data_IF_285912371978
#
_entry.id   IF_285912371978
#
_cell.length_a   1.000
_cell.length_b   1.000
_cell.length_c   1.000
_cell.angle_alpha   90.00
_cell.angle_beta   90.00
_cell.angle_gamma   90.00
#
_symmetry.space_group_name_H-M   'P 1'
#
loop_
_entity.id
_entity.type
_entity.pdbx_description
1 polymer ?
#
# COMPACT_ATOMS: atom_id res chain seq x y z
N UNK A 1 13.63 -18.45 -19.37
CA UNK A 1 13.29 -19.38 -18.23
C UNK A 1 12.16 -18.61 -16.85
N UNK A 2 11.21 -19.31 -16.97
CA UNK A 2 9.95 -18.67 -15.94
C UNK A 2 10.58 -18.90 -14.28
N UNK A 3 10.23 -17.64 -13.74
CA UNK A 3 11.13 -17.35 -12.20
C UNK A 3 10.70 -18.86 -11.44
N UNK A 4 11.81 -19.49 -10.38
CA UNK A 4 10.72 -20.04 -9.38
C UNK A 4 10.31 -19.65 -8.64
N UNK A 5 9.76 -20.43 -7.91
CA UNK A 5 8.81 -20.15 -6.76
C UNK A 5 10.00 -19.08 -6.03
N UNK A 6 11.18 -19.71 -5.16
CA UNK A 6 11.54 -18.69 -4.12
C UNK A 6 12.18 -16.82 -5.57
N UNK A 7 12.16 -16.81 -6.37
CA UNK A 7 12.59 -15.44 -6.75
C UNK A 7 11.29 -15.00 -7.04
N UNK A 8 10.17 -15.40 -7.51
CA UNK A 8 8.45 -14.65 -7.45
C UNK A 8 8.30 -14.00 -6.15
N UNK A 9 8.56 -14.93 -4.90
CA UNK A 9 8.35 -14.41 -3.40
C UNK A 9 9.11 -13.26 -2.91
N UNK A 10 10.55 -13.32 -3.72
CA UNK A 10 11.19 -12.53 -2.87
C UNK A 10 11.41 -11.10 -3.90
N UNK A 11 10.84 -11.22 -5.11
CA UNK A 11 10.40 -10.15 -5.99
C UNK A 11 9.19 -9.71 -5.29
N UNK A 12 8.11 -10.19 -4.77
CA UNK A 12 6.52 -9.67 -4.54
C UNK A 12 6.91 -9.10 -3.04
N UNK A 13 7.89 -9.95 -2.06
CA UNK A 13 8.50 -9.21 -0.75
C UNK A 13 8.76 -8.15 -1.05
N UNK A 14 9.76 -7.95 -1.53
CA UNK A 14 10.78 -6.62 -2.44
C UNK A 14 9.59 -5.37 -2.50
N UNK A 15 9.08 -6.07 -3.25
CA UNK A 15 7.68 -5.08 -3.93
C UNK A 15 7.11 -4.16 -3.09
N UNK A 16 6.45 -5.32 -1.98
CA UNK A 16 5.80 -4.40 -0.20
C UNK A 16 6.88 -3.85 0.20
N UNK A 17 7.81 -3.91 0.51
CA UNK A 17 9.20 -3.25 1.33
C UNK A 17 9.37 -2.18 0.75
N UNK A 18 9.52 -1.90 -0.43
CA UNK A 18 9.73 -0.78 -1.54
C UNK A 18 8.75 0.49 -0.75
N UNK A 19 7.42 -0.39 -0.83
CA UNK A 19 6.22 0.41 -0.59
C UNK A 19 5.78 1.19 0.79
N UNK A 20 6.66 0.46 1.78
CA UNK A 20 6.77 0.50 2.76
C UNK A 20 7.37 1.44 3.41
N UNK A 21 9.06 1.57 2.52
CA UNK A 21 10.08 2.38 3.08
C UNK A 21 9.45 3.53 2.40
N UNK A 22 8.90 3.96 0.97
CA UNK A 22 8.58 4.91 0.91
C UNK A 22 7.64 5.76 1.38
N UNK A 23 6.52 5.01 1.84
CA UNK A 23 5.73 5.82 3.11
C UNK A 23 6.78 6.51 4.46
N UNK A 24 7.47 5.61 4.68
CA UNK A 24 8.42 6.17 5.98
C UNK A 24 9.18 6.91 5.78
N UNK A 25 9.51 7.62 4.39
CA UNK A 25 10.36 8.28 3.81
C UNK A 25 9.90 9.77 3.50
N UNK A 26 8.79 9.21 2.99
CA UNK A 26 7.85 9.92 2.69
C UNK A 26 8.22 10.73 0.78
N UNK A 27 8.54 9.38 0.51
CA UNK A 27 8.78 9.55 -0.77
C UNK A 27 8.77 8.41 -1.86
N UNK A 28 7.60 8.58 -2.36
CA UNK A 28 6.89 7.10 -3.30
C UNK A 28 7.44 7.09 -4.44
N UNK A 29 8.62 7.66 -4.58
CA UNK A 29 9.17 7.75 -6.44
C UNK A 29 9.71 5.94 -6.85
N UNK A 30 9.71 5.55 -6.06
CA UNK A 30 10.53 4.33 -5.99
C UNK A 30 9.70 2.88 -5.80
N UNK A 31 8.22 3.29 -5.77
CA UNK A 31 7.19 2.15 -5.86
C UNK A 31 6.56 1.95 -7.36
N UNK A 32 6.94 0.60 -7.61
CA UNK A 32 6.87 0.43 -9.10
C UNK A 32 4.86 0.07 -9.63
N UNK A 33 4.79 1.50 -9.34
CA UNK A 33 2.79 1.41 -9.89
C UNK A 33 2.82 1.21 -11.43
N UNK A 34 2.08 0.72 -11.92
CA UNK A 34 1.74 0.33 -13.46
C UNK A 34 0.84 1.81 -13.97
N UNK A 35 1.60 2.06 -15.13
CA UNK A 35 0.73 3.31 -15.21
C UNK A 35 -0.55 3.48 -15.02
N UNK A 36 -1.38 2.32 -14.90
CA UNK A 36 -2.87 2.63 -14.90
C UNK A 36 -3.35 1.80 -13.75
N UNK A 37 -2.42 1.84 -12.59
CA UNK A 37 -2.97 1.12 -11.27
C UNK A 37 -4.19 1.42 -10.78
N UNK A 38 -5.10 0.43 -10.27
CA UNK A 38 -5.95 0.99 -9.12
C UNK A 38 -6.01 0.83 -7.95
N UNK A 39 -6.04 1.50 -7.18
CA UNK A 39 -5.58 1.76 -5.67
C UNK A 39 -7.38 2.13 -4.68
N UNK A 40 -7.44 1.11 -4.16
CA UNK A 40 -8.54 1.03 -2.97
C UNK A 40 -7.63 1.38 -1.63
N UNK A 41 -8.28 2.48 -0.92
CA UNK A 41 -8.52 3.15 0.00
C UNK A 41 -9.66 3.15 1.35
N UNK A 42 -9.98 2.76 2.81
CA UNK A 42 -11.30 3.48 3.22
C UNK A 42 -11.05 5.09 3.32
N UNK A 43 -9.76 5.58 3.41
CA UNK A 43 -9.71 7.03 3.80
C UNK A 43 -9.52 7.81 2.33
N UNK A 44 -9.59 6.92 0.86
CA UNK A 44 -9.58 7.75 -0.08
C UNK A 44 -10.67 8.47 -0.22
N UNK A 45 -10.67 9.68 -1.58
CA UNK A 45 -11.75 10.61 -1.27
C UNK A 45 -13.40 9.57 -1.83
N UNK A 46 -13.41 8.53 -2.39
CA UNK A 46 -14.77 8.01 -2.89
C UNK A 46 -14.80 6.97 -2.08
N UNK A 47 -13.69 6.23 -0.89
CA UNK A 47 -13.98 5.40 -0.24
C UNK A 47 -13.74 4.58 -0.97
N UNK A 48 -13.56 3.19 -0.34
CA UNK A 48 -13.39 1.16 -1.21
C UNK A 48 -14.06 0.86 -2.37
N UNK A 49 -15.21 1.90 -2.59
CA UNK A 49 -16.16 1.51 -3.89
C UNK A 49 -16.11 1.92 -4.77
N UNK A 50 -14.77 3.25 -4.97
CA UNK A 50 -14.32 3.75 -6.33
C UNK A 50 -13.21 3.70 -6.50
N UNK A 51 -12.49 3.20 -6.68
CA UNK A 51 -10.86 3.32 -6.95
C UNK A 51 -10.31 4.55 -7.25
N UNK A 52 -8.96 4.86 -6.92
CA UNK A 52 -8.45 5.65 -7.69
C UNK A 52 -7.79 4.70 -8.84
N UNK A 53 -7.43 5.74 -9.62
CA UNK A 53 -7.24 4.54 -11.27
C UNK A 53 -5.68 6.02 -11.99
N UNK A 54 -4.88 5.10 -11.94
CA UNK A 54 -3.91 5.64 -12.60
C UNK A 54 -2.59 6.12 -11.68
N UNK A 55 -1.12 5.97 -12.07
CA UNK A 55 -0.29 6.46 -11.29
C UNK A 55 0.05 7.61 -10.83
N UNK A 56 -0.34 8.83 -11.99
CA UNK A 56 -0.25 10.52 -11.29
C UNK A 56 -1.72 10.40 -10.13
N UNK A 57 -2.65 9.81 -9.92
CA UNK A 57 -3.70 10.46 -8.95
C UNK A 57 -3.32 9.50 -7.97
N UNK A 58 -2.69 8.43 -7.88
CA UNK A 58 -2.30 7.85 -6.64
C UNK A 58 -1.05 8.41 -6.08
N UNK A 59 0.28 9.05 -6.80
CA UNK A 59 1.10 9.54 -6.35
C UNK A 59 0.47 10.98 -5.23
N UNK A 60 -0.47 11.56 -5.58
CA UNK A 60 -0.95 12.93 -5.12
C UNK A 60 -1.86 12.45 -3.82
N UNK A 61 -2.31 11.59 -3.81
CA UNK A 61 -3.04 11.23 -2.72
C UNK A 61 -2.41 10.58 -1.65
N UNK A 62 -1.65 10.12 -2.21
CA UNK A 62 0.02 9.09 -1.38
C UNK A 62 0.88 10.39 -0.18
N UNK A 63 0.78 11.77 -1.15
CA UNK A 63 1.74 12.51 -0.97
C UNK A 63 0.92 13.31 0.18
N UNK A 64 -0.49 13.36 -0.45
CA UNK A 64 -1.56 14.17 0.53
C UNK A 64 -1.14 13.52 2.29
N UNK A 65 -1.35 12.72 2.17
CA UNK A 65 -0.88 11.90 3.91
C UNK A 65 0.57 12.08 4.46
N UNK A 66 1.17 12.45 3.67
CA UNK A 66 2.68 12.71 4.26
C UNK A 66 2.65 13.50 5.71
N UNK A 67 2.09 14.44 5.66
CA UNK A 67 2.32 15.39 6.96
C UNK A 67 1.57 14.60 8.07
N UNK A 68 0.88 13.97 7.93
CA UNK A 68 0.49 13.10 9.25
C UNK A 68 0.69 11.94 9.21
N UNK A 69 1.51 11.63 8.57
CA UNK A 69 2.44 9.59 8.93
C UNK A 69 3.14 9.70 9.64
N UNK A 70 3.13 8.95 10.40
CA UNK A 70 4.56 8.55 11.50
C UNK A 70 5.16 7.27 10.95
N UNK A 71 5.62 6.69 12.57
CA UNK A 71 6.14 5.34 12.26
C UNK A 71 5.32 4.36 11.50
N UNK A 72 6.16 3.29 10.67
CA UNK A 72 5.54 2.46 10.08
C UNK A 72 6.64 1.45 10.24
N UNK A 73 5.64 0.15 11.02
CA UNK A 73 6.24 -1.24 11.02
C UNK A 73 5.51 -2.19 10.17
N UNK A 74 6.60 -3.12 9.42
CA UNK A 74 6.45 -4.05 9.01
C UNK A 74 6.36 -5.12 9.83
N UNK A 75 5.22 -5.86 9.50
CA UNK A 75 4.93 -7.24 10.09
C UNK A 75 5.28 -8.34 9.87
N UNK A 76 4.46 -8.73 8.78
CA UNK A 76 4.23 -10.03 7.96
C UNK A 76 3.95 -10.11 6.59
N UNK A 77 4.46 -10.70 5.91
CA UNK A 77 3.87 -11.06 4.14
C UNK A 77 3.20 -12.33 3.96
N UNK A 78 2.59 -12.08 3.18
CA UNK A 78 1.52 -13.56 3.14
C UNK A 78 1.54 -13.43 1.42
N UNK A 79 1.39 -14.33 0.74
CA UNK A 79 1.37 -14.66 -0.91
C UNK A 79 0.37 -15.47 -1.61
N UNK A 80 -0.40 -15.06 -2.37
CA UNK A 80 -1.27 -15.95 -3.06
C UNK A 80 -0.59 -17.54 -3.49
N UNK A 81 -1.57 -18.11 -3.85
CA UNK A 81 -0.76 -19.28 -4.41
C UNK A 81 -0.02 -19.23 -6.10
N UNK A 82 -0.65 -18.41 -6.64
CA UNK A 82 -0.32 -18.29 -7.67
C UNK A 82 0.72 -17.57 -7.54
N UNK A 83 1.19 -16.44 -6.09
CA UNK A 83 2.84 -15.97 -6.32
C UNK A 83 2.77 -14.71 -7.60
N UNK A 84 1.36 -14.20 -7.16
CA UNK A 84 0.90 -12.85 -8.24
C UNK A 84 0.61 -11.69 -7.32
N UNK A 85 0.43 -12.27 -6.29
CA UNK A 85 -0.13 -11.32 -5.28
C UNK A 85 0.68 -11.66 -3.52
N UNK A 86 1.03 -10.42 -3.17
CA UNK A 86 1.21 -10.12 -1.65
C UNK A 86 0.60 -9.48 -1.02
N UNK A 87 0.15 -9.36 0.15
CA UNK A 87 -0.70 -8.94 1.50
C UNK A 87 0.31 -8.77 2.46
N UNK A 88 0.48 -8.04 3.30
CA UNK A 88 1.53 -7.35 4.11
C UNK A 88 0.56 -6.88 5.33
N UNK A 89 1.06 -7.59 6.47
CA UNK A 89 0.36 -6.96 7.86
C UNK A 89 1.46 -5.70 8.52
N UNK A 90 1.01 -4.56 8.54
CA UNK A 90 1.62 -3.07 9.18
C UNK A 90 1.28 -2.58 9.86
N UNK A 91 1.76 -2.14 10.94
CA UNK A 91 1.17 -1.11 12.03
C UNK A 91 1.65 0.69 11.41
N UNK A 92 0.69 1.30 11.06
CA UNK A 92 1.05 2.93 10.31
C UNK A 92 0.23 3.65 11.46
N UNK A 93 1.74 4.20 11.83
CA UNK A 93 1.27 5.61 12.76
C UNK A 93 0.76 6.50 12.03
N UNK A 94 -0.06 6.79 12.79
CA UNK A 94 -0.67 8.70 12.35
C UNK A 94 -0.86 9.77 13.16
N UNK A 95 -0.29 11.28 13.12
CA UNK A 95 0.50 11.66 14.48
C UNK A 95 -1.24 12.87 14.36
N UNK A 96 -1.91 12.73 13.50
CA UNK A 96 -2.90 13.91 13.68
C UNK A 96 -4.49 13.81 13.53
N UNK A 97 -5.06 12.69 13.83
CA UNK A 97 -5.30 12.77 15.23
C UNK A 97 -4.32 11.09 15.57
N UNK A 98 -3.18 11.71 16.77
CA UNK A 98 -1.94 10.70 17.05
C UNK A 98 -3.22 8.80 17.21
N UNK A 99 -2.89 8.55 16.89
CA UNK A 99 -2.96 6.46 16.55
C UNK A 99 -2.06 5.99 15.52
N UNK A 100 -2.41 4.84 15.58
CA UNK A 100 -1.58 3.37 15.15
C UNK A 100 -2.98 2.57 14.49
N UNK A 101 -2.91 2.61 13.08
CA UNK A 101 -3.98 1.67 12.03
C UNK A 101 -2.79 0.40 12.34
N UNK A 102 -3.95 -0.53 12.25
CA UNK A 102 -3.42 -1.94 12.23
C UNK A 102 -3.90 -2.04 10.63
N UNK A 103 -3.01 -2.58 9.73
CA UNK A 103 -3.54 -2.36 8.20
C UNK A 103 -3.00 -3.99 7.54
N UNK A 104 -3.88 -4.27 6.48
CA UNK A 104 -3.58 -5.28 5.59
C UNK A 104 -3.24 -4.43 4.35
N UNK A 105 -2.47 -4.21 3.68
CA UNK A 105 -2.57 -4.02 2.37
C UNK A 105 -2.32 -5.06 1.06
N UNK A 106 -2.56 -5.59 -0.03
CA UNK A 106 -3.02 -6.09 -0.53
C UNK A 106 -2.36 -5.21 -2.29
N UNK A 107 -1.33 -6.13 -2.64
CA UNK A 107 -0.92 -5.66 -3.86
C UNK A 107 -0.78 -6.86 -5.10
N UNK A 108 -1.77 -6.46 -6.34
CA UNK A 108 -1.06 -7.24 -7.32
C UNK A 108 -0.27 -7.30 -8.42
N UNK A 109 0.23 -7.81 -8.91
CA UNK A 109 1.89 -7.65 -9.80
C UNK A 109 2.10 -8.37 -10.94
N UNK A 110 1.98 -7.65 -11.86
CA UNK A 110 2.29 -8.48 -13.05
C UNK A 110 3.56 -8.70 -13.27
N UNK A 111 3.94 -9.99 -14.86
CA UNK A 111 5.05 -10.29 -15.26
C UNK A 111 6.22 -9.03 -15.51
N UNK A 112 5.85 -8.07 -15.45
CA UNK A 112 6.69 -6.35 -15.57
C UNK A 112 6.97 -6.46 -13.63
N UNK A 113 6.96 -6.74 -13.25
CA UNK A 113 7.25 -6.63 -11.61
C UNK A 113 6.14 -5.27 -11.37
N UNK A 114 5.39 -5.05 -11.95
CA UNK A 114 4.63 -3.19 -11.39
C UNK A 114 3.11 -3.93 -10.93
N UNK A 115 2.96 -2.88 -10.14
CA UNK A 115 1.68 -3.12 -9.08
C UNK A 115 0.32 -2.48 -10.09
N UNK A 116 -0.39 -3.43 -10.60
CA UNK A 116 -1.39 -2.94 -11.35
C UNK A 116 -3.02 -2.90 -10.58
N UNK A 117 -2.60 -3.35 -9.01
CA UNK A 117 -4.08 -3.25 -8.36
C UNK A 117 -2.98 -3.48 -7.19
N UNK A 118 -3.81 -2.30 -6.00
CA UNK A 118 -3.64 -2.51 -4.98
C UNK A 118 -5.08 -1.88 -4.18
N UNK A 119 -5.22 -2.95 -2.55
CA UNK A 119 -6.30 -2.48 -2.03
C UNK A 119 -5.66 -2.24 -0.23
N UNK A 120 -6.28 -1.72 0.27
CA UNK A 120 -5.71 -1.18 1.90
C UNK A 120 -6.81 -1.48 2.60
N UNK A 121 -6.72 -1.94 3.71
CA UNK A 121 -7.85 -2.68 4.70
C UNK A 121 -7.18 -2.34 6.06
N UNK A 122 -7.94 -1.39 6.72
CA UNK A 122 -7.74 -0.77 7.91
C UNK A 122 -9.23 -0.31 8.43
N UNK A 123 -8.96 -0.51 9.80
CA UNK A 123 -10.28 0.66 10.38
C UNK A 123 -10.03 1.82 10.47
N UNK A 124 -10.67 2.61 9.67
CA UNK A 124 -10.22 3.96 9.09
C UNK A 124 -10.89 4.92 10.43
N UNK A 125 -11.99 4.68 11.55
CA UNK A 125 -12.55 5.15 12.52
C UNK A 125 -11.49 6.12 13.50
N UNK A 126 -10.13 5.39 13.41
CA UNK A 126 -8.99 6.08 14.59
C UNK A 126 -8.52 7.33 13.91
N UNK A 127 -8.73 7.12 12.76
CA UNK A 127 -8.04 8.38 11.43
C UNK A 127 -8.67 9.33 11.21
N UNK A 128 -9.96 9.30 11.73
CA UNK A 128 -11.03 10.26 11.52
C UNK A 128 -11.10 11.17 12.80
N UNK A 129 -11.25 12.52 12.84
CA UNK A 129 -10.88 13.66 13.58
C UNK A 129 -12.64 13.50 14.24
N UNK A 130 -12.39 13.29 16.04
CA UNK A 130 -13.64 13.40 16.12
C UNK A 130 -14.88 14.86 16.09
N UNK A 131 -15.91 14.85 15.41
CA UNK A 131 -16.74 15.47 15.21
C UNK A 131 -17.69 16.08 16.62
N UNK A 132 -17.33 17.64 16.65
CA UNK A 132 -18.04 18.47 18.01
C UNK A 132 -19.54 18.25 17.69
#
# INVERSE_FOLDING_TARGET
MPANENERRERLKAISEVYFAGLAQKDMSAVPWAEDVVVRSPLAPEGLETPMVGAPAVHEWFESLFPVLGEIRVIEHYYNEDLTAVATRSDVGITDPQCTLRVVDRFHVNNEGKITEQENHYDPRQAIPASD
#
